data_IF_726534848370
#
_entry.id   IF_726534848370
#
_cell.length_a   1.000
_cell.length_b   1.000
_cell.length_c   1.000
_cell.angle_alpha   90.00
_cell.angle_beta   90.00
_cell.angle_gamma   90.00
#
_symmetry.space_group_name_H-M   'P 1'
#
loop_
_entity.id
_entity.type
_entity.pdbx_description
1 polymer ?
#
# COMPACT_ATOMS: atom_id res chain seq x y z
N UNK A 1 11.18 48.89 25.02
CA UNK A 1 10.86 47.86 25.14
C UNK A 1 9.59 46.72 25.58
N UNK A 2 9.14 46.20 25.30
CA UNK A 2 7.98 45.18 25.40
C UNK A 2 8.44 43.42 25.19
N UNK A 3 8.58 42.83 25.71
CA UNK A 3 8.98 41.47 25.28
C UNK A 3 7.64 41.01 25.67
N UNK A 4 6.72 40.34 24.54
CA UNK A 4 5.79 39.59 24.78
C UNK A 4 6.25 38.02 24.53
N UNK A 5 6.33 37.49 25.72
CA UNK A 5 6.43 35.89 25.99
C UNK A 5 5.34 35.73 25.29
N UNK A 6 5.68 34.70 23.87
CA UNK A 6 4.86 34.02 22.88
C UNK A 6 5.36 32.33 24.14
N UNK A 7 4.42 31.84 24.82
CA UNK A 7 4.70 30.72 25.61
C UNK A 7 4.11 29.81 24.05
N UNK A 8 5.17 28.96 23.84
CA UNK A 8 4.25 28.14 23.06
C UNK A 8 3.25 26.97 23.83
N UNK A 9 2.45 26.26 22.60
CA UNK A 9 1.30 25.28 22.68
C UNK A 9 2.00 24.37 23.50
N UNK A 10 1.67 23.99 24.68
CA UNK A 10 2.34 23.09 25.59
C UNK A 10 1.22 21.70 25.62
N UNK A 11 1.97 20.20 25.99
CA UNK A 11 0.62 19.51 26.04
C UNK A 11 0.37 19.24 27.49
N UNK A 12 -0.51 18.83 27.86
CA UNK A 12 -0.97 18.96 29.31
C UNK A 12 -0.26 17.62 30.34
N UNK A 13 0.01 16.58 29.44
CA UNK A 13 0.06 15.24 30.33
C UNK A 13 1.41 14.86 30.28
N UNK A 14 2.75 15.91 29.60
CA UNK A 14 3.61 15.58 29.47
C UNK A 14 4.77 16.97 28.69
N UNK A 15 5.89 16.51 29.14
CA UNK A 15 6.70 18.01 28.58
C UNK A 15 7.07 18.75 27.46
N UNK A 16 6.15 17.99 26.67
CA UNK A 16 5.87 18.43 24.81
C UNK A 16 5.47 20.04 24.55
N UNK A 17 6.01 20.51 23.76
CA UNK A 17 5.73 21.73 23.24
C UNK A 17 5.86 22.01 21.94
N UNK A 18 5.31 22.63 21.06
CA UNK A 18 5.43 22.98 19.61
C UNK A 18 4.32 24.52 18.91
N UNK A 19 5.05 24.73 18.14
CA UNK A 19 4.44 26.11 17.93
C UNK A 19 3.28 25.94 17.17
N UNK A 20 2.79 24.82 16.65
CA UNK A 20 1.42 24.77 16.43
C UNK A 20 0.56 23.85 16.87
N UNK A 21 -1.05 24.59 17.77
CA UNK A 21 -1.90 24.20 18.46
C UNK A 21 -2.23 22.51 18.45
N UNK A 22 -2.45 22.65 16.79
CA UNK A 22 -3.33 21.41 16.34
C UNK A 22 -2.21 20.18 16.29
N UNK A 23 -0.78 20.28 15.95
CA UNK A 23 0.24 19.30 16.81
C UNK A 23 0.10 18.94 18.03
N UNK A 24 0.11 19.65 18.96
CA UNK A 24 -0.16 19.63 20.53
C UNK A 24 -1.66 18.64 20.29
N UNK A 25 -2.63 18.98 19.59
CA UNK A 25 -3.41 18.83 19.68
C UNK A 25 -3.73 16.59 19.35
N UNK A 26 -3.05 16.64 18.48
CA UNK A 26 -2.53 15.02 17.53
C UNK A 26 -1.80 14.49 18.47
N UNK A 27 -1.07 15.21 18.89
CA UNK A 27 -0.15 15.09 20.15
C UNK A 27 -0.43 14.06 21.06
N UNK A 28 -1.64 15.05 22.32
CA UNK A 28 -2.40 14.69 22.35
C UNK A 28 -3.18 13.41 22.75
N UNK A 29 -3.93 13.65 21.40
CA UNK A 29 -4.68 12.35 21.00
C UNK A 29 -3.91 10.91 20.70
N UNK A 30 -2.68 10.96 20.42
CA UNK A 30 -1.84 9.69 20.22
C UNK A 30 -1.36 9.38 20.86
N UNK A 31 -0.51 10.43 22.26
CA UNK A 31 0.16 9.82 23.52
C UNK A 31 -0.99 9.57 24.66
N UNK A 32 -1.89 10.12 24.10
CA UNK A 32 -2.60 10.47 25.95
C UNK A 32 -3.79 10.12 25.49
N UNK A 33 -4.41 8.99 24.68
CA UNK A 33 -6.20 8.65 24.63
C UNK A 33 -6.64 8.49 25.66
N UNK A 34 -7.55 9.41 25.71
CA UNK A 34 -8.67 9.12 26.36
C UNK A 34 -9.63 8.01 26.60
N UNK A 35 -8.89 7.01 27.23
CA UNK A 35 -9.28 5.83 27.24
C UNK A 35 -8.52 4.72 28.20
N UNK A 36 -8.34 5.23 29.39
CA UNK A 36 -7.48 4.49 30.41
C UNK A 36 -8.24 4.78 31.54
N UNK A 37 -9.60 3.60 32.66
CA UNK A 37 -9.43 3.56 33.73
C UNK A 37 -11.22 4.19 34.02
N UNK A 38 -12.60 3.04 34.25
CA UNK A 38 -13.20 2.97 35.79
C UNK A 38 -14.49 3.90 35.59
N UNK A 39 -15.71 2.76 34.95
CA UNK A 39 -16.73 2.61 35.67
C UNK A 39 -17.34 4.15 36.67
N UNK A 40 -18.49 4.61 36.19
CA UNK A 40 -18.96 5.27 37.48
C UNK A 40 -19.04 5.33 38.77
N UNK A 41 -18.92 6.09 39.26
CA UNK A 41 -19.17 5.96 40.93
C UNK A 41 -19.91 7.32 41.48
N UNK A 42 -21.32 7.32 41.75
CA UNK A 42 -22.10 8.52 41.52
C UNK A 42 -21.93 8.77 43.51
N UNK A 43 -21.67 10.02 44.00
CA UNK A 43 -21.48 10.21 45.49
C UNK A 43 -22.69 9.84 45.82
N UNK A 44 -22.28 8.90 47.00
CA UNK A 44 -23.09 9.28 48.27
C UNK A 44 -22.20 9.23 49.47
N UNK A 45 -22.62 9.78 50.62
CA UNK A 45 -21.84 10.49 51.59
C UNK A 45 -21.53 9.59 52.79
N UNK A 46 -20.44 9.56 53.23
CA UNK A 46 -19.53 9.32 54.52
C UNK A 46 -20.54 8.86 55.66
N UNK A 47 -20.13 7.42 56.04
CA UNK A 47 -20.27 6.88 57.92
C UNK A 47 -18.71 6.33 58.62
N UNK A 48 -18.21 6.51 59.29
CA UNK A 48 -17.38 6.01 60.46
C UNK A 48 -17.17 4.60 60.03
N UNK A 49 -16.15 4.28 60.94
CA UNK A 49 -15.69 3.18 61.73
C UNK A 49 -14.81 1.99 61.22
N UNK A 50 -13.66 1.28 62.19
CA UNK A 50 -13.81 -0.07 62.28
C UNK A 50 -12.49 -0.73 62.17
N UNK A 51 -11.64 -0.84 63.08
CA UNK A 51 -10.72 -1.74 63.37
C UNK A 51 -10.85 -3.51 63.19
N UNK A 52 -9.57 -3.64 63.26
CA UNK A 52 -9.15 -4.95 62.59
C UNK A 52 -8.97 -5.96 62.43
N UNK A 53 -7.99 -6.79 61.89
CA UNK A 53 -6.83 -6.83 61.81
C UNK A 53 -6.32 -8.49 61.62
N UNK A 54 -5.35 -8.52 61.57
CA UNK A 54 -4.33 -10.55 61.26
C UNK A 54 -4.59 -11.55 61.04
N UNK A 55 -4.02 -11.96 60.13
CA UNK A 55 -3.51 -13.38 59.96
C UNK A 55 -2.93 -14.28 58.50
N UNK A 56 -1.88 -14.34 58.22
CA UNK A 56 -0.86 -15.78 58.81
C UNK A 56 -0.67 -16.81 58.03
N UNK A 57 0.05 -16.88 57.25
CA UNK A 57 0.70 -18.19 55.96
C UNK A 57 0.60 -19.56 56.88
N UNK A 58 0.70 -20.68 56.30
CA UNK A 58 1.86 -21.02 55.79
C UNK A 58 2.04 -22.06 54.68
N UNK A 59 3.77 -22.18 54.32
CA UNK A 59 3.99 -22.88 53.07
C UNK A 59 4.05 -24.64 53.18
N UNK A 60 3.57 -25.14 51.97
CA UNK A 60 4.56 -26.48 52.18
C UNK A 60 5.12 -26.97 50.63
N UNK A 61 6.08 -27.94 50.29
CA UNK A 61 7.50 -28.05 50.06
C UNK A 61 7.20 -28.74 48.41
N UNK A 62 8.68 -28.59 47.90
CA UNK A 62 9.38 -28.97 46.62
C UNK A 62 8.38 -30.68 45.92
N UNK A 63 8.56 -30.73 44.93
CA UNK A 63 9.92 -31.93 44.02
C UNK A 63 9.93 -31.93 42.57
N UNK A 64 11.28 -32.19 42.39
CA UNK A 64 11.49 -32.87 40.70
C UNK A 64 11.36 -32.28 39.53
N UNK A 65 11.74 -31.41 38.71
CA UNK A 65 13.21 -31.91 37.66
C UNK A 65 12.70 -32.74 36.60
N UNK A 66 12.70 -31.91 35.32
CA UNK A 66 13.41 -32.65 34.04
C UNK A 66 12.88 -31.46 33.19
N UNK A 67 14.52 -30.86 32.09
CA UNK A 67 13.79 -29.99 31.54
C UNK A 67 14.52 -30.44 30.18
N UNK A 68 13.49 -30.13 28.84
CA UNK A 68 13.79 -30.57 27.89
C UNK A 68 14.82 -29.65 27.13
N UNK A 69 15.81 -30.34 26.30
CA UNK A 69 16.84 -29.63 25.40
C UNK A 69 16.64 -28.47 24.73
N UNK A 70 17.46 -27.40 24.54
CA UNK A 70 17.15 -26.39 23.65
C UNK A 70 16.85 -27.07 21.86
N UNK A 71 17.43 -27.52 21.79
CA UNK A 71 17.23 -27.98 20.32
C UNK A 71 16.51 -29.07 19.37
N UNK A 72 15.00 -28.99 20.37
CA UNK A 72 14.75 -29.81 20.10
C UNK A 72 12.93 -29.24 19.57
N UNK A 73 13.10 -28.00 20.11
CA UNK A 73 12.14 -26.55 20.27
C UNK A 73 12.45 -26.04 19.22
N UNK A 74 13.72 -25.40 18.76
CA UNK A 74 14.08 -24.88 17.47
C UNK A 74 13.18 -25.68 16.46
N UNK A 75 13.91 -26.92 16.56
CA UNK A 75 13.27 -28.03 14.91
C UNK A 75 11.68 -27.93 14.80
N UNK A 76 11.01 -28.31 16.42
CA UNK A 76 9.66 -28.11 16.07
C UNK A 76 9.25 -26.99 15.39
N UNK A 77 9.67 -25.37 15.72
CA UNK A 77 9.21 -23.70 15.88
C UNK A 77 9.84 -24.02 14.01
N UNK A 78 10.83 -24.63 13.06
CA UNK A 78 11.37 -23.91 12.02
C UNK A 78 9.90 -25.33 11.10
N UNK A 79 9.35 -26.69 11.73
CA UNK A 79 8.70 -27.44 10.56
C UNK A 79 7.51 -26.58 10.66
N UNK A 80 6.91 -26.06 12.07
CA UNK A 80 5.56 -25.48 11.81
C UNK A 80 5.52 -24.03 10.47
N UNK A 81 6.90 -23.49 10.96
CA UNK A 81 7.47 -22.42 9.63
C UNK A 81 7.06 -22.65 8.70
N UNK A 82 8.48 -23.57 8.18
CA UNK A 82 7.62 -24.28 6.93
C UNK A 82 6.60 -24.50 6.61
N UNK A 83 5.73 -24.96 7.13
CA UNK A 83 4.46 -25.70 7.39
C UNK A 83 3.31 -24.52 7.38
N UNK A 84 3.57 -23.08 7.53
CA UNK A 84 3.06 -22.15 7.47
C UNK A 84 3.16 -21.46 5.97
N UNK A 85 4.54 -21.20 5.76
CA UNK A 85 5.17 -21.13 4.50
C UNK A 85 4.63 -22.10 3.01
N UNK A 86 4.50 -23.46 3.70
CA UNK A 86 4.38 -24.39 2.59
C UNK A 86 2.58 -24.59 2.17
N UNK A 87 1.69 -24.19 3.26
CA UNK A 87 0.31 -24.08 3.26
C UNK A 87 -0.19 -22.42 2.57
N UNK A 88 0.45 -21.89 2.69
CA UNK A 88 0.25 -20.30 1.71
C UNK A 88 0.85 -20.86 0.56
N UNK A 89 2.17 -21.67 0.30
CA UNK A 89 2.48 -22.28 -1.24
C UNK A 89 2.17 -23.24 -1.50
N UNK A 90 1.68 -24.22 -1.28
CA UNK A 90 1.03 -25.20 -1.60
C UNK A 90 -0.39 -25.36 -1.78
N UNK A 91 -1.11 -23.95 -1.65
CA UNK A 91 -2.18 -23.24 -2.40
C UNK A 91 -1.67 -22.49 -3.52
N UNK A 92 -0.49 -22.29 -4.26
CA UNK A 92 -0.58 -22.08 -5.43
C UNK A 92 -0.36 -23.58 -6.26
N UNK A 93 -0.05 -24.96 -5.59
CA UNK A 93 -0.10 -25.74 -6.61
C UNK A 93 -1.52 -26.62 -6.27
N UNK A 94 -2.48 -26.19 -5.65
CA UNK A 94 -4.12 -26.78 -5.19
C UNK A 94 -4.92 -25.53 -6.24
N UNK A 95 -4.17 -24.11 -6.32
CA UNK A 95 -5.14 -23.24 -7.53
C UNK A 95 -4.99 -24.09 -8.99
N UNK A 96 -5.87 -23.91 -9.31
CA UNK A 96 -6.02 -24.41 -11.01
C UNK A 96 -5.79 -23.62 -11.69
N UNK A 97 -3.80 -23.94 -12.47
CA UNK A 97 -3.55 -22.80 -13.43
C UNK A 97 -4.77 -22.72 -14.61
N UNK A 98 -4.97 -21.07 -14.64
CA UNK A 98 -6.57 -20.63 -15.48
C UNK A 98 -6.04 -21.11 -16.77
N UNK A 99 -6.18 -22.67 -16.87
CA UNK A 99 -6.33 -23.37 -18.29
C UNK A 99 -7.25 -22.61 -19.18
N UNK A 100 -7.18 -22.11 -20.30
CA UNK A 100 -7.85 -20.92 -21.17
C UNK A 100 -9.02 -21.67 -21.66
N UNK A 101 -9.66 -22.19 -20.79
CA UNK A 101 -11.25 -22.60 -21.14
C UNK A 101 -12.40 -22.30 -21.01
N UNK A 102 -12.84 -21.91 -22.51
CA UNK A 102 -14.74 -21.34 -22.59
C UNK A 102 -15.54 -21.94 -21.64
N UNK A 103 -16.18 -21.23 -21.22
CA UNK A 103 -17.71 -21.75 -20.56
C UNK A 103 -17.64 -20.63 -19.33
N UNK A 104 -18.95 -19.98 -19.34
CA UNK A 104 -19.31 -18.80 -18.21
C UNK A 104 -20.00 -19.67 -17.77
N UNK A 105 -19.73 -19.55 -16.28
CA UNK A 105 -20.87 -19.25 -15.42
C UNK A 105 -20.66 -17.59 -14.66
N UNK A 106 -21.68 -16.73 -14.59
CA UNK A 106 -21.53 -15.52 -14.00
C UNK A 106 -21.88 -15.28 -12.37
N UNK A 107 -20.02 -14.38 -12.12
CA UNK A 107 -21.00 -14.17 -10.50
C UNK A 107 -20.68 -12.11 -11.10
N UNK A 108 -21.52 -11.36 -10.84
CA UNK A 108 -21.39 -10.11 -11.04
C UNK A 108 -20.22 -9.35 -9.86
N UNK A 109 -19.04 -9.20 -10.57
CA UNK A 109 -18.06 -7.57 -10.55
C UNK A 109 -18.67 -7.07 -11.29
N UNK A 110 -18.84 -5.70 -11.46
CA UNK A 110 -19.17 -4.27 -12.72
C UNK A 110 -17.83 -4.31 -13.03
N UNK A 111 -16.56 -4.50 -12.51
CA UNK A 111 -15.26 -4.40 -13.56
C UNK A 111 -14.82 -5.01 -14.44
N UNK A 112 -15.30 -5.60 -15.95
CA UNK A 112 -14.55 -6.43 -16.48
C UNK A 112 -14.96 -5.41 -18.05
N UNK A 113 -13.59 -5.27 -18.22
CA UNK A 113 -12.93 -4.53 -19.85
C UNK A 113 -12.97 -5.99 -20.66
N UNK A 114 -14.30 -5.47 -21.25
CA UNK A 114 -14.52 -6.49 -22.85
C UNK A 114 -13.35 -6.61 -23.33
N UNK A 115 -12.60 -7.28 -23.76
CA UNK A 115 -11.43 -7.77 -25.26
C UNK A 115 -12.34 -8.16 -26.30
N UNK A 116 -12.44 -7.31 -27.53
CA UNK A 116 -13.27 -7.46 -28.54
C UNK A 116 -11.50 -8.20 -29.11
N UNK A 117 -11.86 -9.65 -29.84
CA UNK A 117 -11.27 -10.11 -30.35
C UNK A 117 -11.73 -10.59 -32.09
N UNK A 118 -11.09 -9.64 -32.94
CA UNK A 118 -11.18 -9.74 -34.36
C UNK A 118 -10.90 -10.99 -34.83
N UNK A 119 -11.91 -11.75 -35.57
CA UNK A 119 -11.15 -13.08 -36.14
C UNK A 119 -11.43 -12.88 -37.81
N UNK A 120 -10.31 -13.03 -38.22
CA UNK A 120 -10.16 -12.69 -39.68
C UNK A 120 -10.53 -14.35 -40.07
N UNK A 121 -11.68 -14.40 -41.28
CA UNK A 121 -12.49 -15.66 -41.64
C UNK A 121 -12.50 -14.82 -43.28
N UNK A 122 -11.62 -15.75 -43.86
CA UNK A 122 -11.60 -15.89 -45.55
C UNK A 122 -12.90 -16.39 -46.04
N UNK A 123 -13.25 -15.89 -47.77
CA UNK A 123 -13.78 -16.45 -48.57
C UNK A 123 -15.87 -16.75 -48.32
N UNK A 124 -16.08 -15.82 -49.71
CA UNK A 124 -16.94 -16.73 -50.49
C UNK A 124 -18.27 -16.70 -50.33
N UNK A 125 -19.46 -16.16 -51.56
CA UNK A 125 -20.51 -16.61 -51.63
C UNK A 125 -22.20 -16.64 -51.30
N UNK A 126 -22.56 -15.34 -52.05
CA UNK A 126 -24.53 -14.99 -52.47
C UNK A 126 -25.08 -14.50 -51.92
N UNK A 127 -25.64 -13.31 -52.38
CA UNK A 127 -26.76 -12.29 -51.95
C UNK A 127 -28.28 -13.10 -51.27
N UNK A 128 -28.09 -12.70 -50.13
CA UNK A 128 -29.36 -12.34 -50.01
C UNK A 128 -29.65 -11.26 -48.79
N UNK A 129 -30.83 -10.01 -49.10
CA UNK A 129 -30.83 -9.41 -48.54
C UNK A 129 -31.60 -9.83 -47.06
N UNK A 130 -31.09 -9.25 -45.81
CA UNK A 130 -31.90 -9.25 -44.80
C UNK A 130 -31.95 -7.64 -43.54
N UNK A 131 -32.35 -7.50 -42.78
CA UNK A 131 -32.21 -6.00 -42.45
C UNK A 131 -31.38 -5.75 -41.30
N UNK A 132 -30.29 -4.68 -41.48
CA UNK A 132 -29.48 -4.28 -40.52
C UNK A 132 -29.90 -4.60 -39.31
N UNK A 133 -29.44 -5.47 -38.80
CA UNK A 133 -29.30 -6.04 -37.08
C UNK A 133 -28.12 -4.53 -36.34
N UNK A 134 -28.56 -3.78 -36.01
CA UNK A 134 -27.69 -2.89 -35.41
C UNK A 134 -27.20 -3.63 -34.00
N UNK A 135 -25.82 -3.50 -33.96
CA UNK A 135 -25.49 -4.02 -32.70
C UNK A 135 -25.51 -2.89 -31.58
N UNK A 136 -26.48 -3.38 -30.67
CA UNK A 136 -27.16 -2.77 -29.88
C UNK A 136 -26.03 -2.09 -28.99
N UNK A 137 -25.09 -1.18 -29.07
CA UNK A 137 -24.83 -0.60 -28.24
C UNK A 137 -25.02 -1.01 -26.98
N UNK A 138 -25.09 -1.75 -26.06
CA UNK A 138 -25.00 -1.81 -24.76
C UNK A 138 -24.57 -0.46 -23.72
N UNK A 139 -25.35 0.49 -23.28
CA UNK A 139 -25.03 1.52 -22.75
C UNK A 139 -24.20 1.68 -21.67
N UNK A 140 -22.98 1.71 -21.89
CA UNK A 140 -21.73 1.99 -20.99
C UNK A 140 -22.45 3.21 -19.99
N UNK A 141 -22.60 2.84 -18.66
CA UNK A 141 -23.28 3.56 -17.79
C UNK A 141 -21.76 4.20 -17.37
N UNK A 142 -22.25 5.17 -16.97
CA UNK A 142 -21.21 6.38 -16.11
C UNK A 142 -21.27 6.10 -14.94
N UNK A 143 -19.80 5.89 -13.96
CA UNK A 143 -19.64 4.94 -12.41
C UNK A 143 -20.58 6.56 -11.59
N UNK A 144 -20.61 5.88 -10.73
CA UNK A 144 -21.00 6.78 -9.34
C UNK A 144 -20.20 7.41 -8.77
N UNK A 145 -20.27 7.92 -7.54
CA UNK A 145 -19.54 8.62 -6.15
C UNK A 145 -18.99 7.34 -5.37
N UNK A 146 -19.37 6.30 -5.62
CA UNK A 146 -19.19 5.01 -5.26
C UNK A 146 -17.32 4.33 -5.58
N UNK A 147 -17.24 4.75 -7.22
CA UNK A 147 -16.02 4.33 -7.93
C UNK A 147 -15.17 5.89 -7.75
N UNK A 148 -15.87 6.91 -8.84
CA UNK A 148 -14.97 8.11 -8.51
C UNK A 148 -15.13 8.88 -7.28
N UNK A 149 -15.38 8.77 -5.99
CA UNK A 149 -14.99 9.16 -4.94
C UNK A 149 -16.05 10.59 -4.86
N UNK A 150 -16.45 11.66 -3.90
CA UNK A 150 -17.32 12.56 -3.65
C UNK A 150 -17.13 13.82 -5.11
N UNK A 151 -16.20 13.38 -5.86
CA UNK A 151 -16.17 14.46 -6.95
C UNK A 151 -16.39 13.65 -7.75
N UNK A 152 -17.33 12.56 -8.16
CA UNK A 152 -17.36 11.61 -9.41
C UNK A 152 -18.12 12.69 -10.70
N UNK A 153 -19.29 13.46 -10.37
CA UNK A 153 -19.35 14.43 -11.04
C UNK A 153 -18.38 15.54 -11.59
N UNK A 154 -18.13 16.26 -10.78
CA UNK A 154 -17.22 17.53 -11.36
C UNK A 154 -16.93 17.84 -12.69
N UNK A 155 -16.81 18.74 -13.61
CA UNK A 155 -16.44 19.18 -14.71
C UNK A 155 -15.31 19.86 -14.33
N UNK A 156 -14.43 20.35 -13.26
CA UNK A 156 -13.64 21.50 -13.31
C UNK A 156 -13.16 21.42 -11.41
N UNK A 157 -12.06 21.19 -11.14
CA UNK A 157 -11.12 21.61 -9.70
C UNK A 157 -11.29 22.49 -9.50
N UNK A 158 -11.46 23.22 -8.19
CA UNK A 158 -10.96 24.37 -7.65
C UNK A 158 -9.68 25.35 -8.05
N UNK A 159 -9.40 26.51 -9.09
CA UNK A 159 -8.10 26.96 -9.01
C UNK A 159 -6.94 26.70 -8.62
N UNK A 160 -7.62 27.26 -7.40
CA UNK A 160 -6.42 27.26 -6.54
C UNK A 160 -5.71 25.78 -6.27
N UNK A 161 -6.67 24.68 -6.14
CA UNK A 161 -6.25 23.46 -6.29
C UNK A 161 -5.15 23.46 -7.64
N UNK A 162 -6.27 23.85 -8.84
CA UNK A 162 -5.15 23.34 -10.08
C UNK A 162 -3.94 23.64 -10.12
N UNK A 163 -3.69 25.01 -9.54
CA UNK A 163 -2.42 25.97 -9.66
C UNK A 163 -1.44 25.43 -8.51
N UNK A 164 -2.40 24.47 -7.29
CA UNK A 164 -1.59 24.32 -6.37
C UNK A 164 -0.76 22.73 -6.66
N UNK A 165 -1.30 22.00 -8.02
CA UNK A 165 -1.39 20.60 -8.18
C UNK A 165 -0.23 21.35 -9.79
N UNK A 166 -0.04 22.02 -10.73
CA UNK A 166 0.68 22.51 -11.30
C UNK A 166 2.03 23.42 -10.76
N UNK A 167 2.22 23.93 -9.82
CA UNK A 167 3.27 24.11 -9.15
C UNK A 167 4.08 23.29 -8.97
N UNK A 168 3.40 21.68 -8.82
CA UNK A 168 4.07 20.55 -7.96
C UNK A 168 4.81 20.16 -6.85
N UNK A 169 5.70 19.77 -6.25
CA UNK A 169 6.40 19.80 -4.73
C UNK A 169 7.30 20.80 -4.71
N UNK A 170 7.39 21.44 -3.87
CA UNK A 170 8.20 22.28 -3.30
C UNK A 170 9.74 21.68 -3.13
N UNK A 171 11.05 21.73 -3.86
CA UNK A 171 12.10 21.24 -3.94
C UNK A 171 13.22 21.76 -2.94
N UNK A 172 13.61 21.61 -2.35
CA UNK A 172 14.59 22.46 -0.73
C UNK A 172 15.77 21.60 -1.38
N UNK A 173 16.95 22.14 -1.27
CA UNK A 173 18.20 22.09 -1.53
C UNK A 173 18.91 22.09 -0.50
N UNK A 174 19.13 21.15 0.35
CA UNK A 174 20.19 21.12 1.87
C UNK A 174 21.31 20.76 1.72
N UNK A 175 22.26 20.99 2.12
CA UNK A 175 23.69 20.79 2.22
C UNK A 175 23.93 20.20 3.67
N UNK A 176 24.31 18.32 3.22
CA UNK A 176 24.92 17.76 4.38
C UNK A 176 26.17 17.69 4.44
N UNK A 177 26.97 17.49 5.94
CA UNK A 177 28.29 17.10 5.91
C UNK A 177 27.83 15.72 5.46
N UNK A 178 28.70 14.71 5.27
CA UNK A 178 28.61 13.02 4.93
C UNK A 178 29.45 12.43 6.20
N UNK A 179 29.46 11.30 6.39
CA UNK A 179 30.43 11.32 7.75
C UNK A 179 31.84 11.27 7.38
N UNK A 180 32.15 11.26 6.19
CA UNK A 180 33.54 11.57 5.58
C UNK A 180 33.54 12.93 5.84
N UNK A 181 33.26 14.39 6.31
CA UNK A 181 33.59 15.17 6.37
C UNK A 181 32.95 15.98 4.64
N UNK A 182 32.58 15.47 4.39
CA UNK A 182 32.27 15.98 2.47
C UNK A 182 30.80 16.72 2.42
N UNK A 183 30.96 17.78 1.68
CA UNK A 183 29.71 18.74 1.34
C UNK A 183 29.25 17.85 0.51
N UNK A 184 27.25 17.07 0.52
CA UNK A 184 26.80 16.73 -0.08
C UNK A 184 25.92 17.51 -0.36
N UNK A 185 25.21 17.84 -1.64
CA UNK A 185 24.05 18.24 -1.70
C UNK A 185 22.59 17.57 -2.01
N UNK A 186 21.89 17.60 -1.44
CA UNK A 186 20.72 16.84 -1.42
C UNK A 186 19.90 17.85 -1.96
N UNK A 187 18.81 16.96 -2.74
CA UNK A 187 17.51 17.60 -3.06
C UNK A 187 16.05 16.98 -2.19
N UNK A 188 15.71 17.55 -1.51
CA UNK A 188 14.66 17.18 -0.90
C UNK A 188 13.51 17.33 -0.89
N UNK A 189 12.25 16.44 -1.85
CA UNK A 189 11.09 16.83 -2.46
C UNK A 189 10.14 16.83 -1.13
N UNK A 190 9.46 17.76 -0.46
CA UNK A 190 8.70 17.68 0.74
C UNK A 190 8.03 16.37 0.93
N UNK A 191 6.86 16.33 -0.35
CA UNK A 191 6.54 14.82 -0.19
C UNK A 191 6.38 13.29 -0.47
N UNK A 192 7.92 13.96 -0.79
CA UNK A 192 8.53 12.19 -1.43
C UNK A 192 9.61 11.96 -0.42
N UNK A 193 10.08 10.38 0.43
CA UNK A 193 11.32 10.31 1.25
C UNK A 193 12.15 8.90 0.44
N UNK A 194 13.17 8.75 -0.18
CA UNK A 194 13.63 7.81 -0.70
C UNK A 194 14.18 6.79 0.72
N UNK A 195 14.73 6.10 0.35
CA UNK A 195 15.16 4.59 1.34
C UNK A 195 14.38 4.32 2.38
N UNK A 196 13.01 4.67 2.24
CA UNK A 196 12.12 3.83 3.30
C UNK A 196 12.06 2.22 3.42
N UNK A 197 12.27 1.95 2.40
CA UNK A 197 12.06 0.35 2.10
C UNK A 197 13.15 -0.11 3.26
N UNK A 198 14.41 -0.24 2.83
CA UNK A 198 15.81 0.26 3.73
C UNK A 198 15.50 -0.12 5.21
N UNK A 199 14.52 1.38 5.32
CA UNK A 199 14.59 1.07 7.20
C UNK A 199 13.42 0.46 7.49
N UNK A 200 12.59 0.09 7.08
CA UNK A 200 11.27 -0.67 6.95
C UNK A 200 12.35 -2.29 7.28
N UNK A 201 13.19 -2.78 6.05
CA UNK A 201 13.79 -3.89 6.53
C UNK A 201 14.53 -4.43 7.53
N UNK A 202 15.29 -3.07 8.36
CA UNK A 202 16.12 -3.05 9.73
C UNK A 202 14.75 -2.96 10.64
N UNK A 203 13.84 -2.56 10.85
CA UNK A 203 12.84 -2.49 11.89
C UNK A 203 12.19 -3.99 11.51
N UNK A 204 11.96 -4.08 10.55
CA UNK A 204 11.61 -5.76 10.32
C UNK A 204 12.50 -7.02 10.91
N UNK A 205 13.87 -6.58 11.13
CA UNK A 205 15.20 -7.43 11.40
C UNK A 205 15.14 -7.15 12.85
N UNK A 206 14.71 -5.89 13.81
CA UNK A 206 14.70 -6.30 14.85
C UNK A 206 13.35 -6.44 15.99
N UNK A 207 12.38 -6.36 14.87
CA UNK A 207 10.93 -6.91 15.65
C UNK A 207 11.24 -8.45 15.30
N UNK A 208 10.91 -8.96 16.90
CA UNK A 208 11.44 -10.51 17.12
C UNK A 208 9.93 -11.16 17.18
N UNK A 209 8.91 -10.12 16.56
CA UNK A 209 7.58 -11.11 16.27
C UNK A 209 7.16 -11.22 14.86
N UNK A 210 8.56 -10.90 14.06
CA UNK A 210 8.61 -11.02 12.61
C UNK A 210 9.65 -12.65 12.38
N UNK A 211 9.01 -13.56 11.83
CA UNK A 211 9.50 -15.03 11.64
C UNK A 211 10.53 -14.49 10.05
N UNK A 212 10.18 -13.78 8.87
CA UNK A 212 10.23 -13.78 7.73
C UNK A 212 9.83 -12.19 7.15
N UNK A 213 10.16 -11.40 6.65
CA UNK A 213 10.06 -10.26 5.71
C UNK A 213 10.77 -10.40 4.55
N UNK A 214 10.21 -10.11 3.24
CA UNK A 214 10.56 -9.92 2.10
C UNK A 214 9.88 -8.74 1.02
N UNK A 215 10.83 -7.76 1.01
CA UNK A 215 10.84 -6.68 0.29
C UNK A 215 10.98 -5.99 -1.17
N UNK A 216 10.11 -5.66 -1.68
CA UNK A 216 10.43 -4.52 -3.15
C UNK A 216 12.12 -4.22 -3.26
N UNK A 217 12.45 -3.72 -4.07
CA UNK A 217 13.84 -2.87 -4.55
C UNK A 217 13.99 -1.97 -3.33
N UNK A 218 14.57 -1.05 -3.14
CA UNK A 218 14.82 0.27 -2.26
C UNK A 218 14.77 1.38 -3.05
N UNK A 219 14.68 1.32 -4.52
CA UNK A 219 14.66 1.85 -5.20
C UNK A 219 13.55 2.90 -5.59
N UNK A 220 12.31 2.34 -4.89
CA UNK A 220 11.26 3.22 -4.39
C UNK A 220 11.11 4.02 -3.64
N UNK A 221 10.22 5.26 -3.77
CA UNK A 221 10.34 6.37 -2.90
C UNK A 221 8.36 6.38 -2.32
N UNK A 222 9.00 6.59 -0.74
CA UNK A 222 7.60 6.64 -0.40
C UNK A 222 7.11 7.99 -0.71
N UNK A 223 5.85 8.40 -1.52
CA UNK A 223 5.44 9.14 -1.90
C UNK A 223 4.07 10.14 -0.90
N UNK A 224 3.61 10.77 -0.13
CA UNK A 224 2.72 11.20 0.64
C UNK A 224 1.78 12.23 -0.17
N UNK A 225 1.04 12.69 0.21
CA UNK A 225 -0.39 13.86 -0.16
C UNK A 225 0.07 14.75 0.12
N UNK A 226 0.25 15.93 -0.23
CA UNK A 226 0.21 17.44 0.24
C UNK A 226 -0.68 17.68 1.02
N UNK A 227 -0.45 18.73 1.72
CA UNK A 227 -1.41 19.41 2.41
C UNK A 227 -2.63 19.82 2.05
N UNK A 228 -3.68 19.78 2.03
CA UNK A 228 -4.95 20.42 1.38
C UNK A 228 -5.56 19.70 -0.01
N UNK A 229 -4.84 19.05 -0.22
CA UNK A 229 -4.62 18.14 -1.56
C UNK A 229 -6.55 17.40 -2.20
N UNK A 230 -6.88 16.89 -0.95
CA UNK A 230 -7.71 15.88 -1.63
C UNK A 230 -7.10 14.41 -1.50
N UNK A 231 -8.13 13.79 -2.17
CA UNK A 231 -8.04 12.27 -2.25
C UNK A 231 -7.29 12.03 -4.04
N UNK A 232 -6.12 11.81 -3.95
CA UNK A 232 -5.47 11.68 -4.99
C UNK A 232 -4.81 10.09 -4.96
N UNK A 233 -5.18 9.32 -4.18
CA UNK A 233 -4.30 8.15 -3.74
C UNK A 233 -3.60 7.40 -5.16
N UNK A 234 -5.19 7.17 -5.94
CA UNK A 234 -4.38 6.11 -7.42
C UNK A 234 -3.01 7.28 -8.15
N UNK A 235 -2.90 8.24 -8.15
CA UNK A 235 -2.40 9.28 -8.97
C UNK A 235 -0.93 8.80 -7.95
N UNK A 236 -0.84 8.99 -6.80
CA UNK A 236 -0.02 8.79 -5.74
C UNK A 236 0.99 7.45 -5.75
N UNK A 237 0.18 6.49 -5.87
CA UNK A 237 0.25 5.37 -6.27
C UNK A 237 1.29 4.93 -7.51
N UNK A 238 1.05 5.62 -8.51
CA UNK A 238 1.20 5.70 -10.22
C UNK A 238 2.59 6.43 -10.13
N UNK A 239 2.61 7.46 -9.30
CA UNK A 239 4.44 8.58 -9.02
C UNK A 239 4.99 7.39 -8.10
N UNK A 240 4.81 6.24 -7.42
CA UNK A 240 5.39 5.69 -6.42
C UNK A 240 6.38 4.14 -7.37
N UNK A 241 5.41 3.76 -8.21
CA UNK A 241 5.84 3.03 -9.21
C UNK A 241 6.92 3.41 -10.26
N UNK A 242 6.53 4.72 -10.35
CA UNK A 242 7.72 5.32 -11.91
C UNK A 242 8.76 5.75 -11.04
N UNK A 243 8.66 6.05 -9.55
CA UNK A 243 9.71 6.46 -8.37
C UNK A 243 11.23 5.27 -8.95
N UNK A 244 10.43 4.18 -8.89
CA UNK A 244 11.28 2.66 -9.16
C UNK A 244 11.53 2.76 -10.25
N UNK A 245 10.98 2.75 -11.24
CA UNK A 245 11.53 2.99 -12.78
C UNK A 245 12.41 3.72 -13.03
N UNK A 246 12.09 5.24 -12.62
CA UNK A 246 13.45 6.15 -12.92
C UNK A 246 14.62 5.50 -12.12
N UNK A 247 14.73 5.27 -10.72
CA UNK A 247 16.26 4.90 -10.06
C UNK A 247 16.45 3.93 -10.83
N UNK A 248 15.98 2.73 -10.98
CA UNK A 248 16.52 1.37 -11.43
C UNK A 248 17.03 1.58 -13.05
N UNK A 249 16.31 2.96 -13.65
CA UNK A 249 16.51 2.92 -14.91
C UNK A 249 15.78 1.82 -15.91
N UNK A 250 14.66 1.64 -15.63
CA UNK A 250 14.03 0.45 -15.68
C UNK A 250 13.35 0.25 -17.53
N UNK A 251 12.94 -0.51 -18.20
CA UNK A 251 12.23 -0.11 -19.45
C UNK A 251 10.75 0.97 -19.41
N UNK A 252 11.09 1.66 -20.57
CA UNK A 252 9.86 2.68 -20.17
C UNK A 252 10.34 4.05 -19.65
N UNK A 253 11.34 4.18 -18.73
CA UNK A 253 11.87 5.28 -17.63
C UNK A 253 11.74 6.35 -18.41
N UNK A 254 12.84 6.27 -19.81
CA UNK A 254 12.70 7.64 -20.33
C UNK A 254 11.31 8.64 -20.98
N UNK A 255 10.18 7.99 -20.86
CA UNK A 255 8.86 8.75 -20.53
C UNK A 255 9.10 9.38 -19.24
N UNK A 256 9.93 9.32 -18.54
CA UNK A 256 9.70 10.09 -17.12
C UNK A 256 11.22 10.75 -16.74
N UNK A 257 11.22 11.70 -17.58
CA UNK A 257 12.45 12.57 -17.64
C UNK A 257 12.44 13.28 -16.06
N UNK A 258 13.64 13.61 -15.30
CA UNK A 258 13.66 14.68 -14.54
C UNK A 258 12.96 13.93 -13.13
N UNK A 259 12.02 15.34 -12.76
CA UNK A 259 11.01 15.19 -11.56
C UNK A 259 9.55 14.00 -11.61
N UNK A 260 9.46 13.58 -10.88
CA UNK A 260 8.05 13.00 -11.07
C UNK A 260 6.49 13.53 -11.60
N UNK A 261 5.97 13.15 -12.73
CA UNK A 261 4.69 13.24 -13.13
C UNK A 261 3.63 14.07 -12.21
N UNK A 262 3.21 15.24 -12.34
CA UNK A 262 2.08 15.98 -11.36
C UNK A 262 0.89 15.30 -11.49
N UNK A 263 -0.01 15.39 -10.64
CA UNK A 263 -1.45 14.87 -11.06
C UNK A 263 -1.46 14.94 -11.98
N UNK A 264 -2.26 16.18 -12.66
CA UNK A 264 -2.42 16.59 -13.71
C UNK A 264 -1.81 16.32 -14.88
N UNK A 265 -0.94 16.09 -15.15
CA UNK A 265 0.45 15.52 -15.99
C UNK A 265 -0.14 14.11 -16.21
N UNK A 266 -0.09 13.02 -15.06
CA UNK A 266 -0.67 11.75 -15.31
C UNK A 266 -2.44 11.89 -15.79
N UNK A 267 -3.33 12.61 -15.56
CA UNK A 267 -4.52 13.18 -15.75
C UNK A 267 -4.57 12.84 -17.55
N UNK A 268 -3.52 14.02 -17.87
CA UNK A 268 -3.34 14.12 -19.07
C UNK A 268 -2.50 12.88 -20.01
N UNK A 269 -1.69 12.08 -19.62
CA UNK A 269 -0.99 10.75 -20.25
C UNK A 269 -2.40 9.99 -19.79
N UNK A 270 -3.15 9.61 -18.82
CA UNK A 270 -4.15 8.79 -18.57
C UNK A 270 -5.19 8.47 -20.11
N UNK A 271 -5.92 9.94 -20.21
CA UNK A 271 -6.99 10.35 -21.00
C UNK A 271 -5.97 9.96 -22.13
N UNK A 272 -4.85 10.78 -22.75
CA UNK A 272 -4.27 10.21 -23.77
C UNK A 272 -4.50 8.56 -24.31
N UNK A 273 -3.44 7.99 -23.60
CA UNK A 273 -4.12 6.31 -23.05
C UNK A 273 -5.08 5.95 -23.96
N UNK A 274 -6.30 6.36 -23.12
CA UNK A 274 -7.49 6.09 -23.72
C UNK A 274 -7.47 6.78 -25.15
N UNK A 275 -7.32 8.04 -25.52
CA UNK A 275 -7.52 7.77 -26.95
C UNK A 275 -6.22 6.86 -27.96
N UNK A 276 -5.71 6.43 -27.69
CA UNK A 276 -5.19 5.44 -27.93
C UNK A 276 -5.73 4.11 -28.03
N UNK A 277 -6.98 4.04 -27.16
CA UNK A 277 -7.25 2.67 -26.91
C UNK A 277 -7.02 1.77 -25.94
N UNK A 278 -6.20 1.95 -25.25
CA UNK A 278 -5.56 1.44 -23.76
C UNK A 278 -6.90 1.90 -23.04
N UNK A 279 -7.79 0.96 -22.47
CA UNK A 279 -8.63 1.07 -21.20
C UNK A 279 -9.62 2.30 -21.86
N UNK A 280 -10.03 2.25 -23.06
CA UNK A 280 -10.84 3.74 -23.48
C UNK A 280 -11.97 3.39 -23.12
N UNK A 281 -13.05 2.54 -22.47
CA UNK A 281 -13.92 2.28 -21.82
C UNK A 281 -14.14 3.49 -20.58
N UNK A 282 -13.00 3.49 -19.75
CA UNK A 282 -12.68 4.65 -18.66
C UNK A 282 -13.38 6.28 -19.20
N UNK A 283 -12.91 6.57 -20.22
CA UNK A 283 -13.37 7.94 -20.98
C UNK A 283 -14.76 8.08 -20.50
N UNK A 284 -15.82 7.01 -21.21
CA UNK A 284 -17.14 7.07 -21.02
C UNK A 284 -17.43 6.71 -19.51
N UNK A 285 -16.92 6.12 -19.00
CA UNK A 285 -17.33 5.63 -17.24
C UNK A 285 -16.74 6.67 -16.56
N UNK A 286 -15.92 7.40 -16.52
CA UNK A 286 -15.97 8.87 -15.93
C UNK A 286 -15.97 10.06 -16.45
N UNK A 287 -16.56 10.14 -17.69
CA UNK A 287 -16.65 11.59 -18.22
C UNK A 287 -15.67 12.30 -18.29
N UNK A 288 -14.42 11.71 -18.34
CA UNK A 288 -13.17 12.35 -18.48
C UNK A 288 -12.52 12.43 -16.79
N UNK A 289 -11.43 12.70 -16.67
CA UNK A 289 -10.48 13.31 -15.31
C UNK A 289 -9.63 14.25 -15.49
N UNK A 290 -9.47 14.82 -16.73
CA UNK A 290 -8.86 16.00 -16.68
C UNK A 290 -8.84 17.41 -15.75
N UNK A 291 -8.34 17.70 -14.97
CA UNK A 291 -8.87 18.79 -14.25
C UNK A 291 -10.18 18.93 -13.15
N UNK A 292 -9.73 17.43 -12.79
CA UNK A 292 -10.79 16.74 -12.14
C UNK A 292 -10.27 16.26 -10.71
N UNK A 293 -11.46 15.90 -9.26
CA UNK A 293 -10.73 15.10 -8.45
C UNK A 293 -11.24 13.77 -8.35
N UNK A 294 -11.70 13.37 -9.37
CA UNK A 294 -12.15 11.95 -9.88
C UNK A 294 -11.20 10.96 -9.22
N UNK A 295 -11.18 9.85 -8.81
CA UNK A 295 -10.54 8.96 -7.70
C UNK A 295 -10.59 7.88 -9.49
N UNK A 296 -9.15 7.53 -9.39
CA UNK A 296 -8.70 6.47 -10.35
C UNK A 296 -8.37 5.14 -9.69
N UNK A 297 -8.47 4.20 -10.45
CA UNK A 297 -8.14 3.03 -10.10
C UNK A 297 -6.51 2.57 -10.96
N UNK A 298 -7.06 1.04 -10.67
CA UNK A 298 -6.09 0.17 -11.43
C UNK A 298 -6.30 0.16 -13.34
N UNK A 299 -7.24 0.45 -13.83
CA UNK A 299 -7.58 0.56 -15.13
C UNK A 299 -6.95 1.29 -15.55
N UNK A 300 -7.06 2.65 -14.76
CA UNK A 300 -6.08 3.94 -15.22
C UNK A 300 -4.85 3.46 -15.29
N UNK A 301 -4.01 3.02 -14.25
CA UNK A 301 -2.62 2.86 -14.18
C UNK A 301 -2.39 2.00 -15.43
N UNK A 302 -2.91 0.83 -15.31
CA UNK A 302 -3.08 -0.22 -16.49
C UNK A 302 -2.51 0.77 -17.65
N UNK A 303 -3.60 1.42 -18.27
CA UNK A 303 -3.92 2.44 -19.11
C UNK A 303 -2.53 3.26 -19.58
N UNK A 304 -2.00 3.96 -18.58
CA UNK A 304 -1.02 4.49 -18.41
C UNK A 304 0.01 3.64 -18.98
N UNK A 305 0.57 2.66 -18.35
CA UNK A 305 1.63 1.70 -18.50
C UNK A 305 1.82 1.12 -19.61
N UNK A 306 0.81 0.24 -20.21
CA UNK A 306 1.09 -0.22 -21.17
C UNK A 306 0.87 0.82 -22.97
N UNK A 307 0.21 1.77 -22.89
CA UNK A 307 0.26 3.04 -23.84
C UNK A 307 1.86 3.55 -23.74
N UNK A 308 2.68 3.55 -22.72
CA UNK A 308 4.09 3.42 -22.80
C UNK A 308 4.67 2.80 -22.97
N UNK A 309 4.45 1.31 -23.97
CA UNK A 309 5.10 0.25 -23.48
C UNK A 309 5.30 -0.27 -22.43
N UNK A 310 5.24 -0.19 -21.39
CA UNK A 310 6.01 -0.43 -19.82
C UNK A 310 4.81 -1.89 -19.33
N UNK A 311 5.68 -3.12 -19.34
CA UNK A 311 4.69 -4.11 -19.63
C UNK A 311 4.29 -4.28 -18.12
N UNK A 312 2.67 -4.09 -17.43
CA UNK A 312 1.84 -4.67 -16.63
C UNK A 312 0.78 -5.57 -16.61
N UNK A 313 0.33 -6.10 -15.89
CA UNK A 313 -0.51 -6.86 -15.69
C UNK A 313 -1.46 -6.57 -14.23
N UNK A 314 -2.57 -6.26 -14.39
CA UNK A 314 -3.98 -6.38 -13.48
C UNK A 314 -4.02 -7.55 -12.96
N UNK A 315 -4.87 -7.66 -11.92
CA UNK A 315 -5.38 -9.00 -11.57
C UNK A 315 -6.72 -8.36 -10.49
N UNK A 316 -7.64 -9.04 -10.68
CA UNK A 316 -8.85 -8.99 -9.66
C UNK A 316 -9.34 -10.12 -8.65
N UNK A 317 -9.15 -9.72 -7.38
CA UNK A 317 -9.18 -10.98 -6.58
C UNK A 317 -9.92 -10.66 -5.76
N UNK A 318 -11.59 -11.40 -5.78
CA UNK A 318 -12.33 -11.74 -5.01
C UNK A 318 -12.43 -13.27 -4.65
N UNK A 319 -13.58 -13.41 -3.69
CA UNK A 319 -14.30 -14.42 -3.04
C UNK A 319 -14.47 -15.42 -4.06
N UNK A 320 -13.38 -16.42 -3.95
CA UNK A 320 -14.04 -17.83 -4.93
C UNK A 320 -14.33 -19.20 -3.88
N UNK A 321 -15.21 -19.87 -4.15
CA UNK A 321 -15.82 -20.91 -3.44
C UNK A 321 -14.33 -21.99 -2.96
N UNK A 322 -14.17 -21.25 -1.76
CA UNK A 322 -14.10 -22.11 -0.70
C UNK A 322 -12.54 -21.06 0.02
N UNK A 323 -12.01 -20.26 -0.73
CA UNK A 323 -10.74 -18.86 -0.25
C UNK A 323 -11.28 -17.74 0.09
N UNK A 324 -11.20 -16.80 1.12
CA UNK A 324 -11.45 -15.42 1.00
C UNK A 324 -10.90 -14.88 0.61
N UNK A 325 -11.29 -13.90 -0.39
CA UNK A 325 -10.27 -12.61 -1.21
C UNK A 325 -9.18 -12.32 -0.45
N UNK A 326 -9.01 -11.61 0.81
CA UNK A 326 -8.29 -11.60 1.55
C UNK A 326 -6.74 -12.73 1.93
N UNK A 327 -7.35 -13.95 2.05
CA UNK A 327 -6.54 -14.96 2.11
C UNK A 327 -5.40 -15.17 0.63
N UNK A 328 -6.16 -14.88 -0.72
CA UNK A 328 -6.15 -15.54 -1.55
C UNK A 328 -5.23 -13.98 -2.15
N UNK A 329 -5.46 -13.08 -1.85
CA UNK A 329 -4.30 -12.24 -1.72
C UNK A 329 -3.09 -11.51 -1.54
N UNK A 330 -3.07 -12.57 -0.14
CA UNK A 330 -2.01 -12.90 0.70
C UNK A 330 -1.07 -13.52 0.42
N UNK A 331 -1.67 -14.83 -0.33
CA UNK A 331 -1.16 -15.84 -1.45
C UNK A 331 -0.50 -15.42 -2.86
N UNK A 332 -0.99 -14.71 -3.33
CA UNK A 332 -0.56 -13.92 -4.34
C UNK A 332 0.68 -13.43 -4.72
N UNK A 333 0.83 -12.26 -3.04
CA UNK A 333 1.52 -11.23 -3.08
C UNK A 333 3.00 -11.91 -2.58
N UNK A 334 2.86 -13.09 -1.85
CA UNK A 334 3.86 -14.22 -0.60
C UNK A 334 4.13 -14.34 -2.42
N UNK A 335 3.92 -15.38 -3.19
CA UNK A 335 4.42 -15.76 -4.54
C UNK A 335 4.62 -14.57 -5.37
N UNK A 336 4.34 -13.76 -5.46
CA UNK A 336 5.19 -12.46 -6.06
C UNK A 336 6.37 -12.38 -5.11
N UNK A 337 6.70 -12.01 -4.23
CA UNK A 337 7.96 -11.53 -3.44
C UNK A 337 9.03 -13.23 -3.52
N UNK A 338 8.48 -14.38 -3.44
CA UNK A 338 9.03 -15.31 -3.68
C UNK A 338 10.07 -15.68 -4.45
N UNK A 339 9.12 -15.35 -5.67
CA UNK A 339 9.76 -15.61 -6.96
C UNK A 339 11.16 -14.92 -7.54
N UNK A 340 11.53 -13.99 -6.56
CA UNK A 340 12.75 -13.62 -6.77
C UNK A 340 14.27 -13.65 -4.98
N UNK A 341 12.97 -15.37 -4.63
CA UNK A 341 14.49 -15.34 -3.59
C UNK A 341 14.74 -16.89 -3.54
N UNK A 342 16.17 -17.28 -4.04
CA UNK A 342 16.78 -18.20 -3.84
C UNK A 342 16.27 -19.59 -2.87
N UNK A 343 16.11 -21.01 -3.41
CA UNK A 343 15.67 -21.49 -1.99
C UNK A 343 16.51 -21.88 -0.83
N UNK A 344 17.81 -21.27 -1.28
CA UNK A 344 18.64 -21.85 -0.60
C UNK A 344 18.99 -20.70 0.60
N UNK A 345 18.74 -19.82 0.48
CA UNK A 345 18.72 -18.47 1.78
C UNK A 345 17.72 -18.59 2.63
N UNK A 346 18.01 -18.69 3.78
CA UNK A 346 17.14 -18.49 5.16
C UNK A 346 17.47 -17.46 5.53
N UNK A 347 17.55 -16.07 5.02
CA UNK A 347 17.82 -14.85 5.70
C UNK A 347 16.06 -14.64 6.24
N UNK A 348 16.78 -13.83 7.52
CA UNK A 348 15.19 -13.14 8.43
C UNK A 348 14.07 -11.74 7.42
N UNK A 349 15.19 -11.20 6.67
CA UNK A 349 14.96 -10.22 5.71
C UNK A 349 15.45 -10.40 4.16
N UNK A 350 14.64 -10.19 3.81
CA UNK A 350 15.40 -10.39 2.20
C UNK A 350 14.90 -8.96 1.14
N UNK A 351 15.51 -8.49 0.78
CA UNK A 351 15.75 -7.38 -0.23
C UNK A 351 15.69 -7.98 -1.66
N UNK A 352 14.87 -7.59 -2.29
CA UNK A 352 14.25 -8.23 -3.83
C UNK A 352 14.82 -7.21 -4.66
N UNK A 353 15.45 -7.59 -6.09
CA UNK A 353 15.09 -6.09 -7.13
C UNK A 353 13.88 -6.15 -7.58
N UNK A 354 12.84 -6.59 -7.20
CA UNK A 354 11.28 -6.53 -7.57
C UNK A 354 10.43 -5.19 -7.63
N UNK A 355 10.07 -5.02 -8.27
CA UNK A 355 9.00 -3.80 -8.57
C UNK A 355 8.04 -3.75 -7.14
N UNK A 356 7.30 -2.86 -6.70
CA UNK A 356 6.24 -2.50 -6.19
C UNK A 356 5.37 -3.24 -6.72
N UNK A 357 4.25 -3.29 -5.89
CA UNK A 357 2.80 -3.58 -6.73
C UNK A 357 1.65 -2.52 -6.10
N UNK A 358 1.27 -2.36 -7.13
CA UNK A 358 0.22 -1.19 -7.07
C UNK A 358 -1.52 -1.83 -6.29
N UNK A 359 -1.94 -1.37 -5.70
CA UNK A 359 -2.92 -2.38 -4.62
C UNK A 359 -4.56 -1.36 -4.46
N UNK A 360 -5.13 -2.00 -4.80
CA UNK A 360 -6.53 -1.32 -4.77
C UNK A 360 -7.35 -1.91 -4.15
N UNK A 361 -8.17 -1.66 -3.15
CA UNK A 361 -9.23 -1.96 -2.91
C UNK A 361 -10.57 -0.99 -2.66
N UNK A 362 -11.75 -1.06 -2.35
CA UNK A 362 -12.76 0.01 -2.67
C UNK A 362 -12.51 1.01 -1.65
N UNK A 363 -12.66 2.06 -2.00
CA UNK A 363 -12.53 3.56 -1.94
C UNK A 363 -11.09 4.42 -1.52
N UNK A 364 -9.97 3.12 -1.74
CA UNK A 364 -8.64 3.75 -1.77
C UNK A 364 -7.37 2.85 -2.12
N UNK A 365 -6.56 3.14 -2.45
CA UNK A 365 -5.08 2.22 -3.01
C UNK A 365 -3.69 2.78 -2.31
N UNK A 366 -2.90 2.09 -1.89
CA UNK A 366 -1.48 1.74 -1.64
C UNK A 366 -0.80 0.92 -2.45
N UNK A 367 0.49 0.99 -2.05
CA UNK A 367 1.69 0.59 -2.78
C UNK A 367 2.14 -0.26 -2.08
N UNK A 368 2.31 -1.77 -2.46
CA UNK A 368 2.59 -2.89 -1.82
C UNK A 368 4.24 -2.64 -1.72
N UNK A 369 4.79 -2.86 -0.65
CA UNK A 369 6.39 -2.68 -0.78
C UNK A 369 7.09 -3.95 -0.19
N UNK A 370 6.17 -4.62 0.30
CA UNK A 370 6.52 -6.14 0.76
C UNK A 370 5.48 -6.89 1.31
N UNK A 371 5.95 -8.01 2.15
CA UNK A 371 5.20 -9.46 2.70
C UNK A 371 6.12 -9.66 4.17
N UNK A 372 5.41 -9.58 5.48
CA UNK A 372 5.86 -10.21 6.14
C UNK A 372 4.98 -11.68 6.94
N UNK A 373 5.69 -12.45 7.17
CA UNK A 373 5.33 -13.78 8.23
C UNK A 373 5.62 -13.13 9.69
N UNK A 374 5.07 -13.15 10.71
CA UNK A 374 5.12 -12.92 11.93
C UNK A 374 4.48 -14.40 12.99
N UNK A 375 5.02 -14.32 14.17
CA UNK A 375 4.86 -15.24 15.12
C UNK A 375 2.90 -15.61 14.55
N UNK A 376 2.60 -16.93 15.01
CA UNK A 376 1.47 -17.51 15.36
C UNK A 376 0.33 -17.39 13.52
N UNK A 377 1.80 -18.12 12.50
CA UNK A 377 0.98 -17.93 11.49
C UNK A 377 0.15 -16.73 10.59
N UNK A 378 0.48 -15.04 11.68
CA UNK A 378 0.03 -14.11 11.08
C UNK A 378 0.37 -13.53 10.39
N UNK A 379 0.30 -13.34 9.21
CA UNK A 379 1.25 -12.76 8.17
C UNK A 379 0.49 -10.84 7.82
N UNK A 380 1.53 -10.50 7.53
CA UNK A 380 0.90 -8.48 6.64
C UNK A 380 1.42 -8.35 5.57
N UNK A 381 0.55 -7.40 4.68
CA UNK A 381 1.12 -6.86 3.45
C UNK A 381 2.01 -5.87 4.26
N UNK A 382 2.86 -4.97 3.89
CA UNK A 382 3.94 -3.93 3.76
C UNK A 382 3.35 -2.74 2.97
N UNK A 383 2.91 -1.42 3.11
CA UNK A 383 2.40 -1.22 2.05
C UNK A 383 3.06 0.87 2.24
N UNK A 384 3.19 1.23 1.32
CA UNK A 384 3.28 2.48 1.11
C UNK A 384 1.46 3.06 0.95
N UNK A 385 1.09 4.10 1.93
CA UNK A 385 -0.01 4.28 1.82
C UNK A 385 -0.16 6.19 1.99
N UNK A 386 -0.58 6.76 0.61
CA UNK A 386 -0.11 8.13 0.52
C UNK A 386 -0.95 9.07 1.12
N UNK A 387 -1.94 8.39 2.40
CA UNK A 387 -2.54 9.33 3.35
C UNK A 387 -1.55 9.95 4.28
N UNK A 388 -0.39 9.38 4.46
CA UNK A 388 0.35 8.97 5.53
C UNK A 388 1.92 9.53 5.07
N UNK A 389 2.14 10.87 6.25
CA UNK A 389 4.11 11.16 6.11
C UNK A 389 4.64 10.08 6.03
N UNK A 390 5.64 10.09 6.15
CA UNK A 390 7.15 9.08 6.81
C UNK A 390 7.17 10.07 8.04
N UNK A 391 7.59 8.85 8.97
CA UNK A 391 7.63 9.46 10.39
C UNK A 391 9.02 10.04 10.29
N UNK A 392 9.52 11.16 11.23
CA UNK A 392 10.64 11.42 11.46
C UNK A 392 11.68 10.53 11.83
N UNK A 393 11.65 9.35 12.51
CA UNK A 393 12.49 8.72 12.71
C UNK A 393 12.67 7.85 11.31
N UNK A 394 12.36 7.49 10.72
CA UNK A 394 12.94 6.99 9.53
C UNK A 394 13.17 8.45 8.24
N UNK A 395 12.59 9.36 8.01
CA UNK A 395 13.36 10.51 7.52
C UNK A 395 14.45 10.83 8.11
N UNK A 396 15.03 11.02 9.45
CA UNK A 396 16.66 11.58 9.80
C UNK A 396 17.11 10.18 9.87
N UNK A 397 16.87 8.89 9.56
CA UNK A 397 17.66 7.63 9.44
C UNK A 397 18.63 7.61 8.78
N UNK A 398 19.73 8.14 8.39
CA UNK A 398 20.75 7.73 7.81
C UNK A 398 21.29 6.11 7.96
N UNK A 399 21.62 5.40 6.72
CA UNK A 399 21.59 4.06 6.11
C UNK A 399 22.19 3.49 7.49
N UNK A 400 22.71 3.78 7.97
CA UNK A 400 23.28 3.55 9.53
C UNK A 400 22.74 3.14 10.48
N UNK A 401 21.90 2.22 10.54
CA UNK A 401 21.01 1.35 11.79
C UNK A 401 21.12 2.29 12.78
N UNK A 402 19.53 2.61 12.85
CA UNK A 402 19.12 3.15 14.09
C UNK A 402 18.03 2.30 15.24
N UNK A 403 18.85 1.85 15.78
CA UNK A 403 17.70 1.03 17.73
C UNK A 403 16.62 1.09 17.83
N UNK A 404 15.58 0.75 18.28
CA UNK A 404 14.72 1.71 18.53
C UNK A 404 14.13 0.40 19.55
N UNK A 405 13.65 0.82 20.75
CA UNK A 405 13.30 -0.22 21.59
C UNK A 405 11.85 -0.74 20.85
N UNK A 406 10.84 0.00 20.82
CA UNK A 406 9.70 -0.67 19.62
C UNK A 406 9.79 -0.28 18.27
N UNK A 407 10.27 -1.40 17.92
CA UNK A 407 10.12 -1.46 16.37
C UNK A 407 8.59 -1.95 15.59
N UNK A 408 7.64 -2.31 16.31
CA UNK A 408 6.58 -2.80 16.05
C UNK A 408 5.40 -1.22 15.88
N UNK A 409 5.85 -0.27 17.04
CA UNK A 409 4.60 0.44 16.70
C UNK A 409 4.89 1.65 15.51
N UNK A 410 6.27 1.88 15.16
CA UNK A 410 6.76 2.33 13.49
C UNK A 410 5.93 1.43 12.37
N UNK A 411 6.55 0.31 12.35
CA UNK A 411 5.99 -0.76 11.48
C UNK A 411 4.43 -0.46 11.44
N UNK A 412 3.40 -0.47 12.38
CA UNK A 412 2.52 -0.48 12.52
C UNK A 412 1.56 0.63 11.06
N UNK A 413 2.42 1.49 10.92
CA UNK A 413 1.38 2.49 10.14
C UNK A 413 1.66 1.63 8.82
N UNK A 414 2.75 0.85 8.41
CA UNK A 414 2.57 0.15 6.97
C UNK A 414 2.21 -1.22 7.25
N UNK A 415 1.68 -1.60 8.27
CA UNK A 415 1.56 -3.17 8.24
C UNK A 415 0.14 -3.00 7.79
N UNK A 416 -0.71 -3.79 6.90
CA UNK A 416 -2.17 -4.53 6.39
C UNK A 416 -1.95 -5.95 6.64
N UNK A 417 -2.45 -6.14 7.47
CA UNK A 417 -3.19 -7.53 8.28
C UNK A 417 -4.64 -8.21 8.21
N UNK A 418 -4.88 -9.24 8.28
CA UNK A 418 -5.92 -10.00 8.44
C UNK A 418 -7.22 -8.76 9.03
N UNK A 419 -7.16 -8.07 10.35
CA UNK A 419 -7.83 -7.26 10.55
C UNK A 419 -8.47 -6.44 9.85
N UNK A 420 -7.34 -5.32 8.96
CA UNK A 420 -7.49 -4.75 8.03
C UNK A 420 -8.39 -5.33 6.37
N UNK A 421 -7.96 -6.26 5.96
CA UNK A 421 -7.77 -6.62 4.63
C UNK A 421 -9.40 -7.34 5.01
N UNK A 422 -9.92 -8.02 5.56
CA UNK A 422 -11.47 -8.65 5.67
C UNK A 422 -12.22 -8.04 5.64
N UNK A 423 -12.27 -6.58 5.81
CA UNK A 423 -12.98 -5.44 5.59
C UNK A 423 -13.67 -5.65 4.24
N UNK A 424 -13.02 -6.20 3.24
CA UNK A 424 -13.13 -5.97 1.94
C UNK A 424 -13.34 -7.00 1.30
N UNK A 425 -14.12 -7.22 0.16
CA UNK A 425 -14.73 -8.51 -0.67
C UNK A 425 -13.77 -8.64 -1.91
N UNK A 426 -13.36 -7.15 -1.86
CA UNK A 426 -12.70 -7.39 -3.57
C UNK A 426 -11.28 -6.62 -3.62
N UNK A 427 -10.43 -7.21 -3.93
CA UNK A 427 -9.05 -6.29 -3.91
C UNK A 427 -8.94 -6.10 -5.72
N UNK A 428 -7.93 -5.63 -6.22
CA UNK A 428 -6.88 -5.41 -7.42
C UNK A 428 -5.50 -4.87 -7.38
N UNK A 429 -4.92 -5.89 -7.76
CA UNK A 429 -3.31 -5.54 -7.95
C UNK A 429 -2.91 -5.34 -9.41
N UNK A 430 -1.87 -4.55 -9.52
CA UNK A 430 -0.99 -4.20 -10.90
C UNK A 430 0.13 -4.57 -10.65
N UNK A 431 0.92 -5.53 -10.88
CA UNK A 431 2.47 -5.78 -11.09
C UNK A 431 3.13 -5.59 -12.21
N UNK A 432 4.15 -5.15 -12.59
CA UNK A 432 5.18 -5.01 -13.57
C UNK A 432 5.21 -6.12 -13.96
N UNK A 433 5.65 -6.44 -15.54
CA UNK A 433 6.11 -7.82 -16.28
C UNK A 433 7.41 -7.43 -16.79
N UNK A 434 8.15 -8.35 -16.09
CA UNK A 434 9.63 -8.20 -17.52
C UNK A 434 9.23 -8.45 -18.65
N UNK A 435 10.31 -8.12 -19.88
CA UNK A 435 10.21 -8.98 -20.99
C UNK A 435 8.65 -8.68 -21.59
N UNK A 436 8.03 -7.55 -21.80
CA UNK A 436 6.82 -7.17 -22.22
C UNK A 436 6.83 -7.09 -23.94
N UNK A 437 6.57 -7.21 -24.69
CA UNK A 437 6.96 -7.18 -26.06
C UNK A 437 5.59 -7.08 -26.55
N UNK A 438 5.20 -5.43 -27.06
CA UNK A 438 4.03 -5.31 -27.81
C UNK A 438 4.35 -6.16 -29.08
N UNK A 439 3.56 -7.01 -29.24
CA UNK A 439 3.25 -7.76 -30.56
C UNK A 439 2.46 -6.61 -30.95
N UNK A 440 3.00 -5.26 -32.02
CA UNK A 440 2.20 -4.56 -32.72
C UNK A 440 1.20 -5.11 -33.82
N UNK A 441 0.23 -5.28 -33.44
CA UNK A 441 -0.93 -5.62 -34.51
C UNK A 441 -0.97 -4.54 -35.61
#
# INVERSE_FOLDING_TARGET
MYRHGSTDPTCPFCPFSDLDGNFVAEHVQYCHPENGLQTEQQEIPRVNNGVFSKLQIPDAHESGDETPTSEHASLSHSLEEEMVLEEYFAFEHSLPRVQKDRAGDRVQSHYVSRQTTLRNGDRNDRCQRTPSTQASHENIKRLGRSELGPYAHEKKMPLWLSKMLEKGNTASKINLITPEGKLSRRLIVENQTPNVVSALAHLCGQDKSVQRAFFCSTHVHQISKMRREGSFCGYRNIQMLISYLQECRGPGHDHFPGALPTILQLQDMIEHAWDMGFNSVGRTETGGIKGTRKYIGTSEAQALFLSLGIGCEASSIGKTNGIPAHSALLSQVAAYFRSACPLDKNEKVVLTNLPPVYFQHHGHSMTIIGFEIRDKGHANLLVFDPTYKTPATIKHSTATTFKTPDPARILKGYRRGGEYLQKYQNFEILKYVPNFSMRLV
#
